data_IF_609363712288
#
_entry.id   IF_609363712288
#
_cell.length_a   1.000
_cell.length_b   1.000
_cell.length_c   1.000
_cell.angle_alpha   90.00
_cell.angle_beta   90.00
_cell.angle_gamma   90.00
#
_symmetry.space_group_name_H-M   'P 1'
#
loop_
_entity.id
_entity.type
_entity.pdbx_description
1 polymer ?
#
# COMPACT_ATOMS: atom_id res chain seq x y z
N UNK A 1 59.59 43.25 10.59
CA UNK A 1 58.55 43.38 10.04
C UNK A 1 58.24 41.82 9.61
N UNK A 2 57.76 40.37 9.89
CA UNK A 2 57.63 39.32 9.66
C UNK A 2 56.44 39.43 9.44
N UNK A 3 56.04 38.82 8.20
CA UNK A 3 54.79 37.99 7.99
C UNK A 3 54.46 37.00 8.39
N UNK A 4 53.54 36.37 7.83
CA UNK A 4 52.54 35.13 8.77
C UNK A 4 53.24 33.85 8.36
N UNK A 5 53.19 33.63 9.39
CA UNK A 5 53.51 31.90 9.65
C UNK A 5 52.43 31.04 8.34
N UNK A 6 52.31 29.77 7.94
CA UNK A 6 51.02 29.82 7.32
C UNK A 6 50.23 28.41 7.76
N UNK A 7 49.32 29.03 8.26
CA UNK A 7 48.20 27.35 9.30
C UNK A 7 48.25 26.89 8.79
N UNK A 8 48.96 25.72 9.30
CA UNK A 8 48.75 24.43 9.24
C UNK A 8 47.46 23.99 9.16
N UNK A 9 47.05 22.81 8.04
CA UNK A 9 45.90 22.48 8.31
C UNK A 9 45.78 21.29 9.02
N UNK A 10 45.03 21.31 10.31
CA UNK A 10 44.25 20.94 11.38
C UNK A 10 44.37 19.58 10.72
N UNK A 11 45.12 18.25 10.89
CA UNK A 11 45.10 16.72 10.28
C UNK A 11 43.47 16.69 11.08
N UNK A 12 42.44 16.04 10.12
CA UNK A 12 41.41 15.86 10.85
C UNK A 12 41.09 14.82 9.78
N UNK A 13 40.38 13.85 10.39
CA UNK A 13 39.55 12.03 9.66
C UNK A 13 38.44 12.27 9.49
N UNK A 14 38.06 12.06 8.53
CA UNK A 14 36.26 12.34 7.99
C UNK A 14 35.98 10.68 8.48
N UNK A 15 34.82 10.69 9.47
CA UNK A 15 34.40 9.22 9.24
C UNK A 15 32.77 9.36 9.21
N UNK A 16 32.83 8.10 8.91
CA UNK A 16 31.08 7.76 8.42
C UNK A 16 30.59 6.52 9.65
N UNK A 17 29.63 6.60 9.92
CA UNK A 17 29.11 5.64 11.05
C UNK A 17 27.30 5.24 10.45
N UNK A 18 27.28 3.87 10.44
CA UNK A 18 25.89 3.38 9.76
C UNK A 18 25.30 2.80 10.61
N UNK A 19 24.41 3.33 11.15
CA UNK A 19 23.29 2.40 12.00
C UNK A 19 21.86 1.68 11.52
N UNK A 20 21.93 0.45 10.90
CA UNK A 20 20.82 -0.01 10.57
C UNK A 20 19.88 -0.70 11.43
N UNK A 21 18.90 0.01 11.98
CA UNK A 21 17.86 -0.16 12.94
C UNK A 21 16.86 -0.86 12.58
N UNK A 22 16.10 -2.12 13.39
CA UNK A 22 14.42 -2.00 12.54
C UNK A 22 14.03 -1.15 12.87
N UNK A 23 13.77 0.33 13.01
CA UNK A 23 12.74 1.57 12.75
C UNK A 23 13.26 2.62 12.11
N UNK A 24 14.90 2.64 11.99
CA UNK A 24 15.13 3.44 11.09
C UNK A 24 16.51 3.31 10.60
N UNK A 25 17.51 3.57 9.26
CA UNK A 25 18.62 3.87 8.88
C UNK A 25 19.38 5.19 9.42
N UNK A 26 20.48 4.97 9.84
CA UNK A 26 20.81 6.40 10.30
C UNK A 26 22.44 5.95 9.98
N UNK A 27 22.58 7.63 8.94
CA UNK A 27 24.34 7.66 9.13
C UNK A 27 24.57 9.32 9.83
N UNK A 28 25.63 8.74 10.38
CA UNK A 28 26.38 10.30 11.17
C UNK A 28 27.94 10.26 10.39
N UNK A 29 27.78 11.44 9.93
CA UNK A 29 29.06 11.79 9.44
C UNK A 29 29.86 12.95 10.02
N UNK A 30 31.12 12.65 10.80
CA UNK A 30 31.91 13.33 11.98
C UNK A 30 33.18 13.60 11.32
N UNK A 31 33.96 14.93 11.26
CA UNK A 31 34.83 14.86 11.37
C UNK A 31 35.96 14.61 12.44
N UNK A 32 36.79 14.00 12.83
CA UNK A 32 37.80 13.83 13.97
C UNK A 32 39.12 14.50 13.72
N UNK A 33 38.58 15.10 14.93
CA UNK A 33 39.82 15.72 15.06
C UNK A 33 41.30 15.14 16.25
N UNK A 34 42.85 15.12 16.47
CA UNK A 34 43.57 14.66 16.95
C UNK A 34 43.27 14.69 18.46
N UNK A 35 42.46 15.98 18.64
CA UNK A 35 42.24 16.14 20.19
C UNK A 35 40.85 15.22 21.04
N UNK A 36 40.52 14.35 20.01
CA UNK A 36 39.80 13.39 20.42
C UNK A 36 38.09 14.31 20.42
N UNK A 37 37.71 15.68 19.94
CA UNK A 37 36.83 15.70 19.43
C UNK A 37 35.79 15.26 17.94
N UNK A 38 34.96 15.44 17.84
CA UNK A 38 34.07 14.86 16.58
C UNK A 38 33.27 16.49 16.15
N UNK A 39 33.23 17.04 15.17
CA UNK A 39 32.15 17.79 14.80
C UNK A 39 31.51 16.93 13.27
N UNK A 40 30.47 17.24 13.99
CA UNK A 40 29.04 16.49 13.31
C UNK A 40 29.45 17.33 11.35
N UNK A 41 29.40 17.11 10.42
CA UNK A 41 29.38 17.28 9.14
C UNK A 41 28.11 17.38 8.90
N UNK A 42 27.17 15.52 9.18
CA UNK A 42 26.31 15.20 8.25
C UNK A 42 25.83 14.68 9.12
N UNK A 43 23.99 14.47 9.19
CA UNK A 43 23.23 13.42 10.03
C UNK A 43 22.13 12.97 9.33
N UNK A 44 21.99 11.90 8.28
CA UNK A 44 21.17 11.33 7.83
C UNK A 44 19.84 9.61 8.77
N UNK A 45 18.64 10.15 8.50
CA UNK A 45 17.75 9.53 9.41
C UNK A 45 16.86 8.94 8.61
N UNK A 46 17.00 7.72 8.07
CA UNK A 46 15.32 7.78 7.41
C UNK A 46 14.58 6.28 7.94
N UNK A 47 13.58 6.73 8.24
CA UNK A 47 12.72 5.37 9.25
C UNK A 47 12.31 4.75 8.58
N UNK A 48 12.44 3.24 8.66
CA UNK A 48 11.29 2.03 7.71
C UNK A 48 10.35 1.81 8.71
N UNK A 49 9.35 2.81 7.26
CA UNK A 49 7.94 2.95 7.33
C UNK A 49 7.25 1.69 7.61
N UNK A 50 7.50 0.71 6.61
CA UNK A 50 6.87 -0.71 6.85
C UNK A 50 6.85 -1.36 8.06
N UNK A 51 8.03 -0.88 8.75
CA UNK A 51 8.07 -2.12 10.26
C UNK A 51 6.88 -1.42 10.94
N UNK A 52 6.54 -0.37 11.04
CA UNK A 52 5.52 0.47 11.96
C UNK A 52 4.31 -0.47 11.60
N UNK A 53 3.53 -0.38 10.14
CA UNK A 53 2.72 -0.89 9.37
C UNK A 53 2.51 -2.76 10.04
N UNK A 54 3.93 -3.11 9.71
CA UNK A 54 3.80 -4.85 10.42
C UNK A 54 3.27 -5.01 11.99
N UNK A 55 4.24 -4.10 12.42
CA UNK A 55 4.29 -4.09 14.05
C UNK A 55 2.51 -3.79 14.62
N UNK A 56 1.58 -2.20 13.85
CA UNK A 56 0.60 -1.96 14.17
C UNK A 56 -0.40 -3.51 13.60
N UNK A 57 -0.47 -3.95 12.91
CA UNK A 57 -1.48 -5.11 12.25
C UNK A 57 -0.66 -6.13 13.05
N UNK A 58 0.14 -6.59 13.66
CA UNK A 58 0.39 -8.19 14.49
C UNK A 58 -0.61 -7.70 16.06
N UNK A 59 -0.78 -6.35 16.40
CA UNK A 59 -1.58 -5.96 17.39
C UNK A 59 -2.70 -6.38 17.53
N UNK A 60 -3.55 -6.29 16.54
CA UNK A 60 -4.85 -6.59 16.19
C UNK A 60 -5.54 -7.91 15.08
N UNK A 61 -4.22 -8.15 14.61
CA UNK A 61 -4.67 -9.52 13.81
C UNK A 61 -3.71 -10.94 14.16
N UNK A 62 -4.91 -11.63 14.14
CA UNK A 62 -4.38 -12.85 14.61
C UNK A 62 -3.52 -13.77 12.91
N UNK A 63 -3.32 -15.09 12.93
CA UNK A 63 -2.36 -15.37 11.78
C UNK A 63 -3.01 -15.61 10.81
N UNK A 64 -4.53 -15.86 10.84
CA UNK A 64 -4.98 -16.11 9.76
C UNK A 64 -5.43 -14.88 8.92
N UNK A 65 -6.25 -13.45 9.47
CA UNK A 65 -5.93 -12.34 8.96
C UNK A 65 -4.67 -11.70 8.80
N UNK A 66 -3.54 -12.08 9.45
CA UNK A 66 -2.18 -11.68 8.76
C UNK A 66 -2.26 -12.05 7.34
N UNK A 67 -2.54 -13.39 6.95
CA UNK A 67 -2.09 -14.35 5.77
C UNK A 67 -3.27 -13.44 5.04
N UNK A 68 -4.54 -13.00 5.61
CA UNK A 68 -5.62 -12.23 4.45
C UNK A 68 -5.00 -11.00 3.99
N UNK A 69 -4.48 -10.18 5.29
CA UNK A 69 -3.96 -8.78 4.67
C UNK A 69 -2.54 -9.09 4.01
N UNK A 70 -1.44 -10.04 3.57
CA UNK A 70 -0.63 -10.13 2.86
C UNK A 70 -1.15 -10.37 1.57
N UNK A 71 -2.48 -11.29 1.38
CA UNK A 71 -2.86 -11.57 -0.27
C UNK A 71 -3.48 -10.48 -0.71
N UNK A 72 -4.25 -9.95 -0.06
CA UNK A 72 -4.60 -8.65 -0.55
C UNK A 72 -3.37 -7.52 -0.39
N UNK A 73 -2.76 -6.73 -0.04
CA UNK A 73 -1.59 -6.34 -0.68
C UNK A 73 -0.79 -6.71 -1.66
N UNK A 74 -0.37 -8.37 -1.81
CA UNK A 74 -0.54 -9.14 -2.86
C UNK A 74 -1.07 -8.71 -4.28
N UNK A 75 -2.87 -8.85 -4.36
CA UNK A 75 -3.10 -8.12 -5.48
C UNK A 75 -3.37 -7.00 -5.93
N UNK A 76 -3.14 -6.11 -5.06
CA UNK A 76 -2.89 -4.95 -4.92
C UNK A 76 -1.89 -3.72 -5.53
N UNK A 77 -1.02 -5.32 -5.38
CA UNK A 77 0.06 -4.73 -6.28
C UNK A 77 0.38 -5.05 -7.53
N UNK A 78 0.22 -6.53 -8.13
CA UNK A 78 0.18 -7.05 -8.88
C UNK A 78 -0.95 -6.29 -9.70
N UNK A 79 -2.11 -5.66 -9.60
CA UNK A 79 -3.05 -4.77 -10.32
C UNK A 79 -2.56 -3.50 -10.52
N UNK A 80 -2.00 -2.95 -9.46
CA UNK A 80 -1.36 -2.12 -9.46
C UNK A 80 -0.19 -1.80 -10.94
N UNK A 81 0.60 -2.66 -10.96
CA UNK A 81 1.46 -2.94 -11.90
C UNK A 81 1.03 -3.38 -13.27
N UNK A 82 0.12 -4.31 -13.39
CA UNK A 82 -0.16 -4.37 -14.48
C UNK A 82 -1.25 -3.23 -15.12
N UNK A 83 -1.96 -2.69 -14.43
CA UNK A 83 -2.34 -1.08 -14.80
C UNK A 83 -1.46 -0.10 -15.17
N UNK A 84 -0.31 -0.02 -14.86
CA UNK A 84 0.80 0.67 -14.79
C UNK A 84 1.69 0.36 -16.16
N UNK A 85 1.73 -0.78 -16.37
CA UNK A 85 2.25 -1.50 -17.43
C UNK A 85 1.06 -1.04 -18.89
N UNK A 86 -0.01 -1.40 -18.89
CA UNK A 86 -1.02 -0.90 -19.69
C UNK A 86 -1.63 0.38 -19.80
N UNK A 87 -1.02 0.98 -19.48
CA UNK A 87 -1.61 2.82 -19.38
C UNK A 87 -1.72 3.57 -20.69
N UNK A 88 -0.91 2.80 -21.57
CA UNK A 88 -0.68 2.93 -22.78
C UNK A 88 -2.16 2.39 -23.89
N UNK A 89 -3.08 2.09 -22.99
CA UNK A 89 -4.03 1.08 -24.03
C UNK A 89 -5.38 1.63 -23.01
N UNK A 90 -5.64 2.70 -22.35
CA UNK A 90 -6.43 3.48 -21.92
C UNK A 90 -6.01 5.07 -21.93
N UNK A 91 -7.10 6.09 -21.81
CA UNK A 91 -6.91 7.31 -22.08
C UNK A 91 -6.88 7.95 -20.17
N UNK A 92 -6.48 7.29 -19.53
CA UNK A 92 -6.77 7.33 -17.97
C UNK A 92 -5.66 7.64 -17.54
N UNK A 93 -4.35 7.19 -18.29
CA UNK A 93 -3.13 7.63 -17.75
C UNK A 93 -2.87 7.79 -16.14
N UNK A 94 -3.21 6.33 -15.71
CA UNK A 94 -2.96 6.09 -14.22
C UNK A 94 -1.47 5.82 -14.31
N UNK A 95 -0.30 5.36 -15.00
CA UNK A 95 0.91 5.56 -14.90
C UNK A 95 1.67 7.06 -14.50
N UNK A 96 1.14 7.94 -14.93
CA UNK A 96 1.39 9.07 -14.80
C UNK A 96 0.66 9.48 -13.56
N UNK A 97 0.16 9.36 -12.85
CA UNK A 97 -0.98 9.44 -11.80
C UNK A 97 -0.73 9.00 -10.58
N UNK A 98 0.03 7.99 -10.60
CA UNK A 98 0.75 7.15 -9.60
C UNK A 98 1.86 6.75 -9.14
N UNK A 99 2.85 6.79 -8.48
CA UNK A 99 4.28 6.37 -8.47
C UNK A 99 4.38 5.38 -7.00
N UNK A 100 5.43 4.86 -7.17
CA UNK A 100 5.97 4.19 -5.87
C UNK A 100 5.75 4.08 -4.78
N UNK A 101 5.79 5.37 -4.52
CA UNK A 101 5.41 5.70 -2.94
C UNK A 101 3.82 5.39 -2.84
N UNK A 102 2.93 5.51 -3.73
CA UNK A 102 1.31 5.00 -3.64
C UNK A 102 1.21 3.80 -3.13
N UNK A 103 2.12 3.24 -4.39
CA UNK A 103 2.31 1.30 -3.65
C UNK A 103 2.52 1.17 -2.49
N UNK A 104 3.55 1.53 -1.86
CA UNK A 104 3.52 1.50 -0.56
C UNK A 104 2.32 2.15 0.48
N UNK A 105 2.02 3.33 -0.28
CA UNK A 105 0.91 3.31 1.08
C UNK A 105 -0.69 2.56 0.49
N UNK A 106 -0.55 2.34 -1.04
CA UNK A 106 -1.84 1.18 -1.15
C UNK A 106 -1.55 -0.46 -0.35
N UNK A 107 -0.44 -0.55 0.13
CA UNK A 107 0.15 -1.54 0.49
C UNK A 107 -0.16 -1.91 2.31
N UNK A 108 0.17 -0.86 2.62
CA UNK A 108 -0.35 -0.46 3.89
C UNK A 108 -1.66 -0.41 4.31
N UNK A 109 -2.13 0.37 3.14
CA UNK A 109 -3.98 0.28 3.04
C UNK A 109 -4.56 -1.10 3.94
N UNK A 110 -3.80 -2.27 2.78
CA UNK A 110 -4.05 -3.45 2.33
C UNK A 110 -4.44 -4.36 3.19
N UNK A 111 -2.99 -4.01 4.38
CA UNK A 111 -2.11 -4.60 5.07
C UNK A 111 -3.33 -3.82 6.54
N UNK A 112 -3.70 -2.76 6.59
CA UNK A 112 -4.65 -2.40 8.12
C UNK A 112 -5.63 -2.01 7.59
N UNK A 113 -6.70 -2.90 6.56
CA UNK A 113 -8.05 -2.31 6.47
C UNK A 113 -9.07 -2.89 7.88
N UNK A 114 -8.35 -4.00 7.78
CA UNK A 114 -9.26 -4.81 8.68
C UNK A 114 -9.01 -4.90 10.36
N UNK A 115 -8.08 -3.79 11.02
CA UNK A 115 -7.67 -4.19 12.09
C UNK A 115 -8.71 -3.80 13.23
N UNK A 116 -9.63 -2.92 12.41
CA UNK A 116 -11.15 -2.50 13.50
C UNK A 116 -11.91 -3.28 13.85
N UNK A 117 -11.99 -5.07 13.46
CA UNK A 117 -12.37 -5.97 13.49
C UNK A 117 -12.58 -6.71 15.00
N UNK A 118 -11.25 -6.38 15.32
CA UNK A 118 -11.19 -6.27 16.62
C UNK A 118 -11.62 -5.95 17.75
N UNK A 119 -12.54 -4.41 17.57
CA UNK A 119 -13.39 -3.94 18.17
C UNK A 119 -14.83 -4.54 17.87
N UNK A 120 -14.87 -5.13 17.09
CA UNK A 120 -16.32 -5.23 16.77
C UNK A 120 -16.59 -5.58 14.95
N UNK A 121 -17.31 -6.15 14.57
CA UNK A 121 -17.95 -6.39 13.22
C UNK A 121 -18.52 -5.46 12.58
N UNK A 122 -19.37 -4.85 13.26
CA UNK A 122 -20.20 -3.32 12.91
C UNK A 122 -19.43 -2.20 12.82
N UNK A 123 -19.27 -1.61 11.10
CA UNK A 123 -18.54 -0.09 11.15
C UNK A 123 -16.93 -0.48 11.58
N UNK A 124 -16.61 -1.77 11.10
CA UNK A 124 -14.90 -2.03 11.37
C UNK A 124 -14.49 -1.11 10.64
N UNK A 125 -14.65 -0.92 9.90
CA UNK A 125 -13.81 0.40 8.57
C UNK A 125 -13.82 1.85 9.41
N UNK A 126 -14.51 2.21 10.38
CA UNK A 126 -14.37 3.51 11.51
C UNK A 126 -13.92 3.16 12.27
N UNK A 127 -13.40 2.11 13.06
CA UNK A 127 -12.80 1.59 13.71
C UNK A 127 -11.34 1.16 13.77
N UNK A 128 -11.10 0.74 11.90
CA UNK A 128 -9.71 0.85 11.47
C UNK A 128 -9.17 2.37 11.14
N UNK A 129 -10.22 3.21 10.51
CA UNK A 129 -9.60 4.64 10.51
C UNK A 129 -9.59 5.29 11.51
N UNK A 130 -9.97 5.60 13.00
CA UNK A 130 -9.86 5.59 14.33
C UNK A 130 -8.55 5.10 14.89
N UNK A 131 -7.96 3.90 14.31
CA UNK A 131 -6.52 3.19 14.75
C UNK A 131 -5.72 3.89 14.66
N UNK A 132 -6.22 4.05 12.71
CA UNK A 132 -5.01 4.38 12.11
C UNK A 132 -4.49 5.89 12.76
N UNK A 133 -5.41 7.15 12.72
CA UNK A 133 -5.46 7.98 12.80
C UNK A 133 -5.26 8.70 14.02
N UNK A 134 -5.47 7.84 15.34
CA UNK A 134 -5.50 8.38 16.49
C UNK A 134 -4.11 7.53 17.27
N UNK A 135 -3.29 6.99 16.50
CA UNK A 135 -2.03 6.34 17.09
C UNK A 135 -1.11 7.04 16.73
N UNK A 136 -0.09 7.74 17.26
CA UNK A 136 1.29 7.57 16.56
C UNK A 136 1.74 6.30 16.42
N UNK A 137 1.55 5.56 15.03
CA UNK A 137 1.79 4.39 15.46
C UNK A 137 2.68 4.19 14.22
N UNK A 138 2.32 4.74 13.21
CA UNK A 138 2.85 4.87 11.79
C UNK A 138 3.83 5.61 11.25
N UNK A 139 4.92 5.27 11.99
CA UNK A 139 6.33 5.97 11.87
C UNK A 139 6.76 6.36 10.28
N UNK A 140 7.40 7.64 10.17
CA UNK A 140 7.31 8.08 8.46
C UNK A 140 6.41 7.84 7.55
N UNK A 141 4.77 7.90 7.96
CA UNK A 141 4.18 8.43 7.30
C UNK A 141 2.81 9.88 7.47
N UNK A 142 3.63 10.07 8.89
CA UNK A 142 2.91 11.32 9.54
C UNK A 142 4.23 12.51 8.99
N UNK A 143 3.59 14.17 9.28
CA UNK A 143 4.06 15.37 8.82
C UNK A 143 5.38 15.60 9.18
N UNK A 144 6.11 14.64 10.24
CA UNK A 144 6.99 15.34 11.01
C UNK A 144 8.84 15.51 10.47
N UNK A 145 8.77 14.76 9.73
CA UNK A 145 10.10 14.97 8.89
C UNK A 145 10.80 15.63 7.92
N UNK A 146 9.61 15.77 6.86
CA UNK A 146 10.88 16.10 5.87
C UNK A 146 9.92 17.51 5.67
N UNK A 147 10.98 18.66 5.15
CA UNK A 147 9.88 19.84 4.78
C UNK A 147 9.15 19.91 3.67
N UNK A 148 7.65 20.19 4.14
CA UNK A 148 6.66 20.10 3.19
C UNK A 148 6.50 20.87 1.66
N UNK A 149 6.43 20.47 0.83
CA UNK A 149 5.46 20.78 -0.75
C UNK A 149 4.12 20.38 -0.05
N UNK A 150 3.52 21.34 0.05
CA UNK A 150 2.12 21.75 0.31
C UNK A 150 1.10 20.67 -0.42
N UNK A 151 1.67 20.37 -1.27
CA UNK A 151 0.65 19.37 -1.79
C UNK A 151 0.20 17.75 -2.27
N UNK A 152 1.30 17.25 -1.18
CA UNK A 152 1.32 16.14 -1.00
C UNK A 152 1.06 15.19 0.09
N UNK A 153 1.03 16.45 1.13
CA UNK A 153 0.91 15.64 2.30
C UNK A 153 -0.42 15.31 2.98
N UNK A 154 -1.32 15.98 2.29
CA UNK A 154 -2.81 15.49 3.18
C UNK A 154 -3.41 13.91 2.13
N UNK A 155 -2.89 13.48 1.73
CA UNK A 155 -3.28 12.47 0.84
C UNK A 155 -3.15 11.03 1.61
N UNK A 156 -1.82 11.00 2.30
CA UNK A 156 -1.12 9.63 2.76
C UNK A 156 -1.53 8.70 3.44
N UNK A 157 -1.74 9.32 4.67
CA UNK A 157 -2.61 8.80 5.96
C UNK A 157 -4.16 8.74 5.42
N UNK A 158 -4.75 9.86 5.05
CA UNK A 158 -6.51 9.63 4.43
C UNK A 158 -6.15 8.20 3.82
N UNK A 159 -5.12 8.21 2.53
CA UNK A 159 -5.48 6.71 1.60
C UNK A 159 -5.28 5.88 2.48
N UNK A 160 -4.33 5.65 3.58
CA UNK A 160 -4.11 4.37 4.32
C UNK A 160 -5.78 4.41 5.37
N UNK A 161 -5.98 5.20 5.84
CA UNK A 161 -7.29 5.29 6.40
C UNK A 161 -8.53 5.40 5.68
N UNK A 162 -9.09 5.66 4.50
CA UNK A 162 -10.24 6.35 3.91
C UNK A 162 -10.19 5.07 2.88
N UNK A 163 -9.30 4.22 2.44
CA UNK A 163 -9.18 3.13 1.70
C UNK A 163 -10.23 2.00 2.29
N UNK A 164 -9.83 1.34 3.28
CA UNK A 164 -11.14 0.87 3.99
C UNK A 164 -12.07 1.23 4.47
N UNK A 165 -12.59 2.61 4.45
CA UNK A 165 -13.99 3.39 4.95
C UNK A 165 -14.84 3.01 3.66
N UNK A 166 -14.10 3.49 2.25
CA UNK A 166 -15.25 3.23 1.25
C UNK A 166 -15.02 1.76 0.47
N UNK A 167 -14.60 0.48 0.94
CA UNK A 167 -14.12 -0.41 0.71
C UNK A 167 -15.87 -1.24 0.49
N UNK A 168 -16.60 -1.13 1.37
CA UNK A 168 -17.80 -2.06 2.04
C UNK A 168 -18.84 -1.59 1.08
N UNK A 169 -19.35 0.08 0.61
CA UNK A 169 -20.74 0.18 0.11
C UNK A 169 -20.59 1.10 -1.29
N UNK A 170 -19.87 1.87 -1.39
CA UNK A 170 -19.74 3.14 -2.42
C UNK A 170 -18.67 3.94 -3.28
N UNK A 171 -18.62 4.13 -4.01
CA UNK A 171 -17.27 4.99 -4.31
C UNK A 171 -17.17 6.08 -3.51
N UNK A 172 -15.90 6.93 -3.23
CA UNK A 172 -15.82 7.88 -2.48
C UNK A 172 -16.46 9.10 -3.31
N UNK A 173 -17.56 9.67 -2.40
CA UNK A 173 -18.02 10.74 -3.08
C UNK A 173 -17.43 12.19 -2.21
N UNK A 174 -16.83 12.47 -3.29
CA UNK A 174 -15.93 13.26 -3.33
C UNK A 174 -16.30 15.28 -3.44
N UNK A 175 -17.75 15.05 -2.83
CA UNK A 175 -18.45 15.84 -2.79
C UNK A 175 -18.77 16.19 -1.14
N UNK A 176 -18.29 14.84 -0.44
CA UNK A 176 -17.91 15.10 1.19
C UNK A 176 -16.62 16.37 0.92
N UNK A 177 -17.26 17.09 1.86
CA UNK A 177 -16.42 18.28 3.06
C UNK A 177 -14.82 17.56 2.82
N UNK A 178 -14.37 16.28 3.22
CA UNK A 178 -13.39 16.18 3.79
C UNK A 178 -12.93 16.37 2.19
N UNK A 179 -13.26 15.64 0.61
CA UNK A 179 -12.42 15.83 -0.52
C UNK A 179 -12.40 17.00 -1.10
N UNK A 180 -13.27 18.21 -0.75
CA UNK A 180 -13.40 19.18 -1.64
C UNK A 180 -12.54 20.02 -1.81
N UNK A 181 -11.47 19.88 -0.46
CA UNK A 181 -10.08 20.58 -0.98
C UNK A 181 -9.24 19.93 -1.23
N UNK A 182 -9.14 18.85 -1.91
CA UNK A 182 -8.25 18.66 -2.66
C UNK A 182 -7.75 18.71 -4.10
N UNK A 183 -6.91 18.79 -4.22
CA UNK A 183 -6.67 18.86 -6.00
C UNK A 183 -7.03 17.90 -6.61
N UNK A 184 -7.43 18.09 -8.40
CA UNK A 184 -8.36 17.00 -8.76
C UNK A 184 -7.37 16.32 -9.33
N UNK A 185 -6.02 16.33 -9.17
CA UNK A 185 -4.93 15.02 -9.55
C UNK A 185 -4.57 14.24 -7.94
N UNK A 186 -4.91 14.51 -7.01
CA UNK A 186 -5.33 14.31 -5.71
C UNK A 186 -6.27 13.27 -6.10
N UNK A 187 -7.46 13.65 -6.16
CA UNK A 187 -8.64 13.39 -6.56
C UNK A 187 -8.91 11.94 -6.91
N UNK A 188 -7.99 11.69 -8.63
CA UNK A 188 -7.92 10.98 -10.02
C UNK A 188 -7.05 9.84 -8.97
N UNK A 189 -6.11 10.05 -8.63
CA UNK A 189 -4.91 9.60 -7.77
C UNK A 189 -5.34 8.35 -6.77
N UNK A 190 -6.61 9.01 -5.79
CA UNK A 190 -7.45 8.46 -4.96
C UNK A 190 -8.04 7.52 -5.44
N UNK A 191 -8.88 7.93 -6.39
CA UNK A 191 -10.00 6.98 -7.27
C UNK A 191 -9.18 5.83 -7.74
N UNK A 192 -8.58 5.95 -8.43
CA UNK A 192 -7.58 4.80 -8.58
C UNK A 192 -7.19 3.64 -7.65
N UNK A 193 -6.50 4.10 -6.45
CA UNK A 193 -6.42 3.23 -5.63
C UNK A 193 -7.61 2.95 -4.60
N UNK A 194 -8.36 3.33 -4.88
CA UNK A 194 -9.70 2.97 -4.54
C UNK A 194 -10.22 1.82 -4.86
N UNK A 195 -10.13 1.92 -6.47
CA UNK A 195 -10.87 0.96 -7.00
C UNK A 195 -9.88 -0.33 -6.93
N UNK A 196 -8.50 0.11 -6.82
CA UNK A 196 -7.56 -1.04 -7.14
C UNK A 196 -7.21 -1.97 -5.05
N UNK A 197 -7.86 -0.95 -4.32
CA UNK A 197 -7.90 -2.00 -2.98
C UNK A 197 -9.47 -2.25 -2.55
N UNK A 198 -10.38 -2.35 -3.47
CA UNK A 198 -11.79 -2.50 -3.80
C UNK A 198 -11.69 -4.17 -4.61
N UNK A 199 -11.16 -3.82 -5.42
CA UNK A 199 -10.87 -5.39 -6.05
C UNK A 199 -10.08 -6.33 -5.39
N UNK A 200 -9.20 -5.73 -4.66
CA UNK A 200 -8.14 -6.65 -3.71
C UNK A 200 -8.61 -7.48 -2.18
N UNK A 201 -9.32 -6.98 -1.82
CA UNK A 201 -9.89 -7.03 -0.47
C UNK A 201 -11.06 -8.10 -0.63
N UNK A 202 -11.79 -7.90 -1.92
CA UNK A 202 -12.99 -8.32 -2.13
C UNK A 202 -12.73 -10.33 -2.33
N UNK A 203 -11.75 -10.74 -2.45
CA UNK A 203 -11.48 -12.43 -2.45
C UNK A 203 -11.79 -12.18 -1.07
N UNK A 204 -11.48 -11.68 0.07
CA UNK A 204 -11.48 -11.68 1.60
C UNK A 204 -12.73 -11.87 1.93
N UNK A 205 -13.66 -10.99 1.75
CA UNK A 205 -14.98 -11.39 2.44
C UNK A 205 -15.56 -12.56 1.33
N UNK A 206 -15.24 -12.78 1.23
CA UNK A 206 -16.22 -13.69 0.11
C UNK A 206 -15.49 -15.48 0.01
N UNK A 207 -14.71 -15.40 0.89
CA UNK A 207 -14.07 -16.83 1.25
C UNK A 207 -12.74 -17.42 0.43
N UNK A 208 -12.39 -16.68 -0.57
CA UNK A 208 -11.26 -16.98 -1.60
C UNK A 208 -9.79 -17.36 -0.49
N UNK A 209 -9.83 -17.58 0.37
CA UNK A 209 -8.47 -16.91 1.53
C UNK A 209 -7.82 -18.39 1.23
N UNK A 210 -8.13 -19.51 0.63
CA UNK A 210 -7.67 -20.58 -0.02
C UNK A 210 -6.83 -20.91 -0.88
N UNK A 211 -6.88 -19.73 -1.49
CA UNK A 211 -5.55 -19.55 -2.56
C UNK A 211 -4.04 -18.75 -2.60
N UNK A 212 -3.00 -19.14 -2.52
CA UNK A 212 -2.08 -18.76 -2.23
C UNK A 212 -1.11 -18.26 -3.09
N UNK A 213 -1.54 -18.26 -4.64
CA UNK A 213 -1.01 -17.61 -5.52
C UNK A 213 -2.32 -17.06 -6.34
N UNK A 214 -2.20 -15.81 -6.62
CA UNK A 214 -2.97 -15.10 -7.29
C UNK A 214 -2.02 -13.69 -8.66
N UNK A 215 -2.08 -13.98 -9.45
CA UNK A 215 -1.63 -13.58 -10.29
C UNK A 215 -2.88 -12.43 -11.41
N UNK A 216 -2.29 -11.34 -11.75
CA UNK A 216 -3.10 -10.61 -12.95
C UNK A 216 -2.15 -10.27 -14.07
N UNK A 217 -3.21 -10.92 -15.06
CA UNK A 217 -2.65 -11.35 -16.42
C UNK A 217 -3.38 -9.64 -17.36
N UNK A 218 -3.55 -9.26 -18.47
CA UNK A 218 -4.13 -8.44 -19.10
C UNK A 218 -4.21 -9.60 -20.79
N UNK A 219 -5.46 -9.25 -21.69
CA UNK A 219 -5.74 -9.38 -23.26
C UNK A 219 -6.36 -8.45 -23.54
N UNK A 220 -7.40 -8.94 -24.79
CA UNK A 220 -7.91 -8.07 -25.36
C UNK A 220 -8.92 -7.92 -24.70
N UNK A 221 -9.88 -8.82 -24.18
CA UNK A 221 -11.36 -8.69 -23.21
C UNK A 221 -11.30 -7.64 -22.06
N UNK A 222 -9.56 -7.56 -21.59
CA UNK A 222 -9.72 -6.83 -20.26
C UNK A 222 -8.47 -7.65 -19.30
N UNK A 223 -8.91 -7.68 -17.87
CA UNK A 223 -7.53 -8.24 -16.50
C UNK A 223 -8.33 -8.73 -16.40
N UNK A 224 -7.28 -10.09 -16.23
CA UNK A 224 -7.89 -11.67 -15.47
C UNK A 224 -7.43 -11.49 -13.86
N UNK A 225 -7.84 -11.78 -13.41
CA UNK A 225 -6.99 -12.33 -11.80
C UNK A 225 -7.36 -13.72 -11.70
N UNK A 226 -6.19 -14.71 -11.85
CA UNK A 226 -6.09 -16.33 -11.63
C UNK A 226 -6.13 -16.43 -10.40
N UNK A 227 -6.46 -17.70 -9.57
CA UNK A 227 -6.36 -17.64 -8.80
C UNK A 227 -6.05 -18.99 -8.42
N UNK A 228 -5.17 -19.68 -7.65
CA UNK A 228 -4.66 -20.80 -7.79
C UNK A 228 -4.13 -21.69 -6.40
N UNK A 229 -4.30 -22.74 -6.23
CA UNK A 229 -4.42 -23.12 -4.86
C UNK A 229 -3.58 -24.35 -4.64
N UNK A 230 -2.39 -24.71 -3.56
CA UNK A 230 -1.89 -25.51 -3.39
C UNK A 230 -2.36 -26.76 -3.73
N UNK A 231 -2.12 -27.72 -5.02
CA UNK A 231 -2.70 -29.06 -5.47
C UNK A 231 -2.97 -29.73 -4.37
N UNK A 232 -3.66 -29.71 -3.07
CA UNK A 232 -4.55 -30.52 -2.14
C UNK A 232 -5.40 -30.65 -1.69
N UNK A 233 -6.18 -29.43 -2.30
CA UNK A 233 -8.15 -29.97 -2.82
C UNK A 233 -8.72 -30.35 -3.92
N UNK A 234 -8.82 -31.47 -4.62
CA UNK A 234 -9.36 -31.73 -5.44
C UNK A 234 -10.88 -31.33 -5.16
N UNK A 235 -11.22 -30.23 -5.55
CA UNK A 235 -12.87 -30.23 -5.53
C UNK A 235 -13.37 -30.69 -7.05
N UNK A 236 -14.66 -31.14 -6.69
CA UNK A 236 -15.25 -31.76 -8.54
C UNK A 236 -15.57 -30.60 -9.34
N UNK A 237 -15.51 -30.96 -10.58
CA UNK A 237 -15.65 -29.64 -11.52
C UNK A 237 -16.86 -29.26 -11.27
N UNK A 238 -17.96 -29.77 -11.13
CA UNK A 238 -19.40 -29.17 -10.86
C UNK A 238 -19.01 -28.07 -9.68
N UNK A 239 -18.72 -27.89 -8.91
CA UNK A 239 -18.62 -27.52 -7.59
C UNK A 239 -17.41 -26.25 -7.85
N UNK A 240 -16.92 -26.49 -8.58
CA UNK A 240 -15.98 -25.15 -8.97
C UNK A 240 -16.36 -24.26 -10.12
N UNK A 241 -16.98 -24.37 -10.74
CA UNK A 241 -18.07 -24.00 -12.09
C UNK A 241 -19.00 -23.08 -10.92
N UNK A 242 -19.72 -23.71 -10.27
CA UNK A 242 -20.80 -22.83 -8.95
C UNK A 242 -20.47 -21.80 -8.36
N UNK A 243 -19.47 -22.67 -7.74
CA UNK A 243 -18.10 -21.47 -6.93
C UNK A 243 -17.68 -20.16 -8.02
N UNK A 244 -17.70 -20.25 -9.14
CA UNK A 244 -16.74 -18.88 -10.11
C UNK A 244 -17.92 -18.39 -10.05
N UNK A 245 -19.11 -18.56 -10.83
CA UNK A 245 -20.34 -18.31 -10.86
C UNK A 245 -20.65 -17.24 -9.44
N UNK A 246 -20.85 -17.43 -8.41
CA UNK A 246 -20.98 -17.79 -7.11
C UNK A 246 -20.52 -16.48 -6.77
N UNK A 247 -18.74 -16.33 -6.88
CA UNK A 247 -18.03 -16.09 -6.69
C UNK A 247 -18.20 -14.79 -7.55
N UNK A 248 -18.74 -14.86 -9.07
CA UNK A 248 -18.65 -13.04 -10.08
C UNK A 248 -19.85 -12.77 -9.48
N UNK A 249 -20.93 -13.30 -8.95
CA UNK A 249 -21.74 -12.43 -8.57
C UNK A 249 -21.93 -11.86 -7.08
N UNK A 250 -21.13 -12.42 -6.02
CA UNK A 250 -21.19 -11.86 -5.13
C UNK A 250 -19.83 -10.37 -5.29
N UNK A 251 -19.20 -10.46 -5.90
CA UNK A 251 -18.40 -9.34 -6.72
C UNK A 251 -18.74 -8.62 -7.80
N UNK A 252 -20.01 -8.68 -8.04
CA UNK A 252 -20.55 -7.68 -9.36
C UNK A 252 -19.75 -6.28 -9.21
N UNK A 253 -20.41 -5.66 -7.64
CA UNK A 253 -20.06 -4.30 -7.64
C UNK A 253 -18.79 -3.91 -7.68
N UNK A 254 -17.68 -4.68 -6.98
CA UNK A 254 -16.20 -4.68 -7.16
C UNK A 254 -15.69 -4.46 -8.61
N UNK A 255 -16.07 -5.47 -9.17
CA UNK A 255 -15.76 -5.35 -10.61
C UNK A 255 -16.36 -4.33 -11.66
N UNK A 256 -17.84 -4.06 -11.44
CA UNK A 256 -18.69 -2.63 -11.83
C UNK A 256 -18.04 -1.56 -11.38
N UNK A 257 -17.13 -1.41 -10.23
CA UNK A 257 -16.68 0.10 -9.72
C UNK A 257 -14.95 -0.37 -10.40
N UNK A 258 -14.53 -1.57 -10.90
CA UNK A 258 -12.96 -1.44 -11.73
C UNK A 258 -13.04 -0.31 -13.22
N UNK A 259 -14.50 -0.99 -14.01
CA UNK A 259 -14.94 -1.29 -14.80
C UNK A 259 -14.99 0.23 -15.22
N UNK A 260 -15.80 0.90 -14.31
CA UNK A 260 -15.82 2.66 -14.15
C UNK A 260 -14.70 3.43 -14.19
N UNK A 261 -13.66 2.85 -13.22
CA UNK A 261 -12.96 3.49 -12.93
C UNK A 261 -11.67 3.51 -13.90
N UNK A 262 -11.35 2.41 -14.70
CA UNK A 262 -10.83 1.97 -15.22
C UNK A 262 -10.94 1.55 -16.73
N UNK A 263 -11.89 1.91 -17.47
CA UNK A 263 -12.71 1.27 -18.25
C UNK A 263 -12.73 0.43 -19.02
N UNK A 264 -11.67 -0.99 -18.16
CA UNK A 264 -11.22 -2.25 -18.63
C UNK A 264 -11.87 -3.15 -18.21
N UNK A 265 -12.59 -4.33 -18.49
CA UNK A 265 -12.99 -5.15 -17.65
C UNK A 265 -12.07 -5.84 -17.12
N UNK A 266 -12.49 -6.57 -15.36
CA UNK A 266 -11.81 -7.65 -14.86
C UNK A 266 -12.51 -8.41 -14.64
N UNK A 267 -11.87 -10.07 -14.60
CA UNK A 267 -12.32 -10.96 -14.72
C UNK A 267 -11.80 -11.94 -13.32
N UNK A 268 -12.34 -12.67 -12.95
CA UNK A 268 -11.74 -13.74 -11.68
C UNK A 268 -11.98 -15.01 -12.54
N UNK A 269 -10.62 -15.57 -12.46
CA UNK A 269 -10.59 -17.50 -13.12
C UNK A 269 -10.16 -17.84 -11.52
N UNK A 270 -11.05 -18.57 -11.56
CA UNK A 270 -10.70 -20.13 -9.91
C UNK A 270 -10.20 -21.00 -10.94
N UNK A 271 -9.56 -21.85 -10.27
CA UNK A 271 -8.92 -22.91 -11.37
C UNK A 271 -10.12 -24.07 -11.40
N UNK A 272 -10.07 -24.21 -12.12
CA UNK A 272 -10.98 -25.11 -12.65
C UNK A 272 -10.45 -26.25 -12.81
N UNK A 273 -10.69 -27.95 -12.12
CA UNK A 273 -10.42 -29.10 -12.35
C UNK A 273 -10.22 -29.56 -13.56
N UNK A 274 -9.88 -29.18 -14.52
CA UNK A 274 -9.48 -29.37 -16.19
C UNK A 274 -8.24 -28.75 -16.38
N UNK A 275 -7.12 -29.67 -16.54
CA UNK A 275 -6.22 -29.91 -17.68
C UNK A 275 -5.89 -31.07 -17.53
N UNK A 276 -5.96 -31.82 -18.13
CA UNK A 276 -5.11 -33.09 -18.53
C UNK A 276 -3.86 -33.03 -19.05
#
# INVERSE_FOLDING_TARGET
MASPTPYAPTLSTLLAAIDMGTNSFKLLIVRAYPDGKFFTVDQFKEPVKWSSVVQLTMRFNGKKMMRAAAQCAGIAKETFEALRKCDHLTNIQVAASVDTKDLEYLEAACVLHNIGISMGKKGYDKHSYSIITNGNHLHGYGTEEVKPSSDDQLVNLQLIALLPKHHMKNLPNFYHVSFKEFPEQVKKKFRFLCAIICTSAAPQQHRLIGFQHMEISHSQEGFRLTCSSVKDQNYPAGIVQTLAEDIGDELRRELAHFKMVFQEELYIDVPSSASE
#
